data_IF_399833973803
#
_entry.id   IF_399833973803
#
_cell.length_a   1.000
_cell.length_b   1.000
_cell.length_c   1.000
_cell.angle_alpha   90.00
_cell.angle_beta   90.00
_cell.angle_gamma   90.00
#
_symmetry.space_group_name_H-M   'P 1'
#
loop_
_entity.id
_entity.type
_entity.pdbx_description
1 polymer ?
#
# COMPACT_ATOMS: atom_id res chain seq x y z
N UNK A 1 -5.61 -32.27 4.26
CA UNK A 1 -4.66 -31.00 4.66
C UNK A 1 -5.62 -29.55 5.00
N UNK A 2 -6.61 -29.30 3.99
CA UNK A 2 -7.69 -28.22 3.98
C UNK A 2 -7.84 -28.17 5.25
N UNK A 3 -8.63 -29.29 6.63
CA UNK A 3 -9.30 -29.50 7.57
C UNK A 3 -8.51 -28.49 8.69
N UNK A 4 -7.24 -28.29 8.53
CA UNK A 4 -6.15 -27.90 9.78
C UNK A 4 -6.16 -26.48 9.49
N UNK A 5 -5.60 -25.89 7.98
CA UNK A 5 -5.54 -24.79 7.51
C UNK A 5 -7.07 -23.68 8.28
N UNK A 6 -7.71 -24.42 8.07
CA UNK A 6 -9.63 -24.15 8.66
C UNK A 6 -9.59 -23.48 9.77
N UNK A 7 -8.80 -24.63 10.75
CA UNK A 7 -8.56 -24.56 12.31
C UNK A 7 -7.99 -23.65 12.52
N UNK A 8 -6.35 -23.57 12.18
CA UNK A 8 -5.61 -22.76 12.34
C UNK A 8 -6.41 -21.03 11.60
N UNK A 9 -7.08 -20.94 10.85
CA UNK A 9 -7.36 -19.80 10.54
C UNK A 9 -8.98 -19.00 11.14
N UNK A 10 -9.34 -19.85 11.78
CA UNK A 10 -10.54 -19.49 12.78
C UNK A 10 -9.42 -19.11 14.16
N UNK A 11 -8.38 -19.89 14.33
CA UNK A 11 -8.30 -19.12 15.73
C UNK A 11 -7.16 -18.07 15.88
N UNK A 12 -6.78 -17.72 14.48
CA UNK A 12 -5.95 -16.62 14.42
C UNK A 12 -7.31 -14.99 13.90
N UNK A 13 -7.80 -15.45 13.46
CA UNK A 13 -9.02 -14.31 13.42
C UNK A 13 -9.68 -14.41 14.76
N UNK A 14 -10.04 -15.10 15.44
CA UNK A 14 -10.46 -15.14 17.09
C UNK A 14 -9.21 -14.41 17.75
N UNK A 15 -8.38 -14.73 17.61
CA UNK A 15 -7.18 -13.90 18.58
C UNK A 15 -6.65 -12.53 18.28
N UNK A 16 -6.86 -12.03 17.21
CA UNK A 16 -6.90 -10.62 16.63
C UNK A 16 -7.99 -9.80 17.09
N UNK A 17 -9.02 -10.55 17.12
CA UNK A 17 -11.01 -10.17 17.57
C UNK A 17 -10.34 -9.95 18.80
N UNK A 18 -9.96 -11.71 19.72
CA UNK A 18 -9.83 -11.33 20.70
C UNK A 18 -9.17 -10.18 21.39
N UNK A 19 -7.38 -9.74 20.68
CA UNK A 19 -6.62 -8.78 21.08
C UNK A 19 -7.46 -7.73 20.94
N UNK A 20 -7.94 -7.31 20.18
CA UNK A 20 -8.90 -6.32 19.97
C UNK A 20 -10.07 -5.78 21.02
N UNK A 21 -10.58 -6.98 22.19
CA UNK A 21 -11.20 -6.87 22.85
C UNK A 21 -10.66 -6.96 24.00
N UNK A 22 -9.45 -7.57 24.35
CA UNK A 22 -8.61 -7.33 24.95
C UNK A 22 -8.20 -6.19 25.61
N UNK A 23 -7.51 -5.78 24.45
CA UNK A 23 -7.66 -3.85 25.03
C UNK A 23 -8.97 -3.34 24.86
N UNK A 24 -9.69 -3.99 25.97
CA UNK A 24 -10.32 -3.02 26.79
C UNK A 24 -10.81 -1.22 26.09
N UNK A 25 -12.11 -1.55 25.23
CA UNK A 25 -12.68 -0.26 25.46
C UNK A 25 -12.72 0.91 26.29
N UNK A 26 -13.01 0.02 27.39
CA UNK A 26 -13.20 0.52 28.69
C UNK A 26 -11.85 1.54 29.33
N UNK A 27 -10.71 0.79 29.02
CA UNK A 27 -9.25 1.37 28.95
C UNK A 27 -9.25 2.55 28.45
N UNK A 28 -9.67 2.68 26.91
CA UNK A 28 -9.49 4.02 25.79
C UNK A 28 -10.50 4.85 26.51
N UNK A 29 -11.86 4.73 27.21
CA UNK A 29 -12.88 5.50 27.59
C UNK A 29 -12.55 6.02 28.93
N UNK A 30 -11.91 5.46 29.69
CA UNK A 30 -11.18 5.89 30.98
C UNK A 30 -9.89 6.58 30.71
N UNK A 31 -8.96 6.81 29.40
CA UNK A 31 -8.05 6.81 29.41
C UNK A 31 -8.88 8.50 28.62
N UNK A 32 -9.61 8.38 27.52
CA UNK A 32 -10.42 9.73 27.65
C UNK A 32 -11.09 10.32 28.71
N UNK A 33 -11.48 10.13 29.54
CA UNK A 33 -11.85 10.79 31.10
C UNK A 33 -10.85 11.22 31.96
N UNK A 34 -9.57 10.66 31.43
CA UNK A 34 -8.74 10.89 32.79
C UNK A 34 -7.72 11.79 32.05
N UNK A 35 -7.67 12.42 31.03
CA UNK A 35 -7.08 13.81 31.28
C UNK A 35 -7.82 14.84 30.09
N UNK A 36 -7.80 16.26 30.67
CA UNK A 36 -8.44 17.29 29.67
C UNK A 36 -7.66 17.69 28.36
N UNK A 37 -6.16 17.36 28.07
CA UNK A 37 -5.76 17.38 27.12
C UNK A 37 -5.88 15.85 26.10
N UNK A 38 -5.71 14.86 26.69
CA UNK A 38 -6.37 13.50 26.37
C UNK A 38 -8.10 13.70 25.24
N UNK A 39 -8.98 13.81 26.27
CA UNK A 39 -10.24 14.37 25.55
C UNK A 39 -10.31 15.27 24.86
N UNK A 40 -9.52 16.48 24.55
CA UNK A 40 -9.42 17.68 23.84
C UNK A 40 -8.89 17.27 22.45
N UNK A 41 -7.34 15.84 22.13
CA UNK A 41 -7.42 15.47 21.23
C UNK A 41 -7.83 14.65 20.64
N UNK A 42 -8.33 13.79 21.28
CA UNK A 42 -9.02 12.12 20.69
C UNK A 42 -10.38 12.63 20.23
N UNK A 43 -10.86 13.38 20.91
CA UNK A 43 -12.44 13.95 20.92
C UNK A 43 -12.76 14.95 19.05
N UNK A 44 -11.58 16.35 19.44
CA UNK A 44 -11.75 17.55 18.35
C UNK A 44 -10.74 17.03 16.72
N UNK A 45 -9.78 15.96 17.52
CA UNK A 45 -8.10 15.89 15.88
C UNK A 45 -7.96 14.62 15.21
N UNK A 46 -8.53 13.94 16.23
CA UNK A 46 -8.77 12.00 16.01
C UNK A 46 -9.20 11.26 16.11
N UNK A 47 -10.90 11.93 15.84
CA UNK A 47 -11.88 10.96 15.89
C UNK A 47 -12.22 10.29 14.45
N UNK A 48 -11.60 10.57 13.42
CA UNK A 48 -11.53 9.36 12.33
C UNK A 48 -10.26 8.95 12.32
N UNK A 49 -9.27 8.86 13.00
CA UNK A 49 -8.18 7.66 13.12
C UNK A 49 -8.67 6.42 13.60
N UNK A 50 -9.22 6.49 14.62
CA UNK A 50 -9.21 5.19 15.28
C UNK A 50 -10.18 4.42 14.53
N UNK A 51 -11.61 4.78 13.77
CA UNK A 51 -12.35 4.66 12.51
C UNK A 51 -11.63 3.89 11.79
N UNK A 52 -11.15 4.88 11.32
CA UNK A 52 -9.84 4.43 9.63
C UNK A 52 -9.14 2.96 10.22
N UNK A 53 -8.35 3.13 11.33
CA UNK A 53 -7.48 1.85 11.63
C UNK A 53 -8.07 0.88 11.84
N UNK A 54 -9.94 0.77 12.72
CA UNK A 54 -10.62 -0.57 12.56
C UNK A 54 -11.09 -1.01 11.58
N UNK A 55 -11.29 -0.55 10.74
CA UNK A 55 -11.50 -1.21 9.11
C UNK A 55 -10.14 -1.48 8.80
N UNK A 56 -9.04 -0.56 8.85
CA UNK A 56 -7.74 -1.29 8.21
C UNK A 56 -7.35 -2.14 8.67
N UNK A 57 -7.80 -3.00 10.11
CA UNK A 57 -7.25 -4.06 11.02
C UNK A 57 -8.66 -5.47 10.50
N UNK A 58 -9.89 -4.62 10.28
CA UNK A 58 -10.80 -5.84 10.08
C UNK A 58 -10.22 -6.45 8.19
N UNK A 59 -9.68 -5.25 7.42
CA UNK A 59 -9.23 -5.99 6.71
C UNK A 59 -8.26 -6.81 6.27
N UNK A 60 -6.93 -6.27 7.12
CA UNK A 60 -6.18 -7.39 7.55
C UNK A 60 -6.46 -8.60 7.96
N UNK A 61 -7.39 -8.61 8.52
CA UNK A 61 -8.09 -9.88 9.26
C UNK A 61 -8.74 -10.69 7.87
N UNK A 62 -9.13 -10.36 7.53
CA UNK A 62 -9.87 -10.55 6.15
C UNK A 62 -8.48 -11.95 5.10
N UNK A 63 -7.60 -10.46 5.09
CA UNK A 63 -6.42 -10.91 3.83
C UNK A 63 -5.67 -12.24 4.81
N UNK A 64 -5.77 -12.69 6.24
CA UNK A 64 -4.97 -13.40 6.43
C UNK A 64 -6.03 -15.05 6.43
N UNK A 65 -7.46 -14.23 6.47
CA UNK A 65 -8.39 -15.52 6.60
C UNK A 65 -8.51 -16.27 5.02
N UNK A 66 -7.96 -15.06 3.96
CA UNK A 66 -7.89 -14.63 2.51
C UNK A 66 -9.48 -14.84 1.79
N UNK A 67 -9.62 -13.93 2.28
CA UNK A 67 -11.19 -13.65 1.82
C UNK A 67 -10.50 -11.77 1.02
N UNK A 68 -10.06 -12.02 -0.01
CA UNK A 68 -9.01 -11.08 -0.65
C UNK A 68 -10.73 -10.12 -1.24
N UNK A 69 -11.43 -9.94 -1.77
CA UNK A 69 -12.42 -9.59 -2.09
C UNK A 69 -12.75 -8.90 -0.87
N UNK A 70 -13.33 -9.21 0.17
CA UNK A 70 -14.00 -8.36 1.46
C UNK A 70 -12.69 -7.72 2.23
N UNK A 71 -11.87 -8.21 2.45
CA UNK A 71 -10.76 -7.10 2.23
C UNK A 71 -10.16 -6.14 1.73
N UNK A 72 -10.44 -6.05 0.59
CA UNK A 72 -10.21 -4.96 -0.55
C UNK A 72 -11.21 -3.96 -0.22
N UNK A 73 -13.14 -4.43 -0.45
CA UNK A 73 -13.54 -3.81 0.23
C UNK A 73 -13.46 -2.68 1.09
N UNK A 74 -13.10 -3.60 2.66
CA UNK A 74 -13.28 -2.61 3.76
C UNK A 74 -11.96 -1.81 3.41
N UNK A 75 -10.69 -2.17 2.87
CA UNK A 75 -9.26 -1.28 2.74
C UNK A 75 -9.90 0.07 1.89
N UNK A 76 -10.32 -0.40 1.01
CA UNK A 76 -11.42 0.90 0.12
C UNK A 76 -12.31 2.03 1.07
N UNK A 77 -12.47 1.37 2.32
CA UNK A 77 -13.06 2.42 3.23
C UNK A 77 -12.38 2.98 4.38
N UNK A 78 -11.86 2.20 4.34
CA UNK A 78 -10.30 2.27 5.44
C UNK A 78 -9.46 4.05 5.27
N UNK A 79 -9.44 3.71 3.38
CA UNK A 79 -8.99 4.92 2.89
C UNK A 79 -9.86 6.00 2.63
N UNK A 80 -11.23 5.94 2.32
CA UNK A 80 -12.11 6.88 2.57
C UNK A 80 -12.24 7.93 4.01
N UNK A 81 -12.17 7.19 4.66
CA UNK A 81 -12.16 7.89 5.96
C UNK A 81 -10.63 8.95 6.08
N UNK A 82 -9.46 7.99 5.81
CA UNK A 82 -8.71 9.16 5.94
C UNK A 82 -7.19 8.55 5.10
N UNK A 83 -6.55 9.46 4.18
CA UNK A 83 -5.89 8.89 3.38
C UNK A 83 -4.67 8.33 4.28
N UNK A 84 -4.32 8.45 5.02
CA UNK A 84 -3.19 8.16 5.67
C UNK A 84 -2.73 6.48 5.50
N UNK A 85 -3.73 5.72 5.29
CA UNK A 85 -4.28 4.09 5.12
C UNK A 85 -3.51 4.15 4.00
N UNK A 86 -3.54 4.90 3.15
CA UNK A 86 -3.23 4.49 1.73
C UNK A 86 -1.29 4.47 1.54
N UNK A 87 -0.80 4.93 2.64
CA UNK A 87 0.83 4.32 2.88
C UNK A 87 0.96 3.12 3.06
N UNK A 88 -0.59 2.13 3.38
CA UNK A 88 -0.08 0.53 3.62
C UNK A 88 -0.69 0.20 1.95
N UNK A 89 -0.78 0.59 0.92
CA UNK A 89 -1.46 0.42 -0.49
C UNK A 89 -0.17 -0.72 -1.11
N UNK A 90 1.11 -0.04 -0.76
CA UNK A 90 2.49 -0.65 -1.77
C UNK A 90 2.45 -2.29 -1.28
N UNK A 91 2.82 -2.14 0.22
CA UNK A 91 2.79 -3.24 0.92
C UNK A 91 1.47 -4.43 0.59
N UNK A 92 0.42 -3.82 0.55
CA UNK A 92 -0.86 -4.65 0.16
C UNK A 92 -1.17 -5.02 -1.17
N UNK A 93 0.03 -4.14 -2.35
CA UNK A 93 0.03 -5.09 -3.60
C UNK A 93 1.28 -6.03 -3.62
N UNK A 94 2.08 -5.71 -3.36
CA UNK A 94 3.15 -7.20 -2.70
C UNK A 94 2.36 -8.36 -2.23
N UNK A 95 1.27 -7.86 -1.54
CA UNK A 95 0.90 -9.30 -0.61
C UNK A 95 -0.23 -10.09 -1.48
N UNK A 96 -1.22 -9.04 -2.36
CA UNK A 96 -2.17 -9.61 -2.89
C UNK A 96 -1.44 -10.24 -4.38
N UNK A 97 -0.28 -9.51 -4.97
CA UNK A 97 0.09 -10.25 -6.04
C UNK A 97 1.01 -11.54 -5.60
N UNK A 98 1.54 -11.97 -4.71
CA UNK A 98 2.16 -13.32 -4.34
C UNK A 98 1.01 -14.22 -4.00
N UNK A 99 -0.17 -13.62 -3.28
CA UNK A 99 -0.87 -14.72 -2.45
C UNK A 99 -1.96 -15.35 -3.57
N UNK A 100 -2.78 -14.26 -4.40
CA UNK A 100 -3.57 -14.40 -5.26
C UNK A 100 -3.37 -14.40 -6.67
N UNK A 101 -2.10 -13.61 -7.38
CA UNK A 101 -1.57 -14.11 -8.65
C UNK A 101 -2.14 -12.43 -9.60
N UNK A 102 -1.18 -12.47 -10.53
CA UNK A 102 -1.83 -10.76 -11.28
C UNK A 102 -3.14 -10.44 -11.93
N UNK A 103 -3.84 -11.52 -12.40
CA UNK A 103 -5.25 -11.33 -12.92
C UNK A 103 -6.44 -11.00 -12.13
N UNK A 104 -5.93 -11.71 -10.76
CA UNK A 104 -7.09 -11.48 -9.69
C UNK A 104 -6.69 -10.23 -8.77
N UNK A 105 -4.97 -9.90 -8.63
CA UNK A 105 -4.93 -8.88 -8.10
C UNK A 105 -5.49 -7.46 -9.16
N UNK A 106 -5.38 -7.52 -10.16
CA UNK A 106 -5.56 -6.56 -10.89
C UNK A 106 -7.32 -6.29 -10.79
N UNK A 107 -8.07 -7.15 -10.91
CA UNK A 107 -9.72 -6.83 -10.45
C UNK A 107 -9.91 -6.70 -8.83
N UNK A 108 -8.90 -7.05 -7.88
CA UNK A 108 -9.03 -6.62 -6.59
C UNK A 108 -8.67 -5.08 -6.73
N UNK A 109 -7.82 -4.38 -7.22
CA UNK A 109 -7.64 -3.35 -7.56
C UNK A 109 -8.21 -2.19 -7.94
N UNK A 110 -9.07 -3.06 -9.18
CA UNK A 110 -10.22 -2.52 -9.83
C UNK A 110 -11.43 -2.11 -9.08
N UNK A 111 -11.84 -3.25 -7.83
CA UNK A 111 -12.81 -2.80 -7.42
C UNK A 111 -12.60 -1.64 -6.18
N UNK A 112 -11.68 -1.89 -5.65
CA UNK A 112 -10.88 -0.77 -5.08
C UNK A 112 -11.33 0.65 -5.62
N UNK A 113 -11.09 1.03 -6.73
CA UNK A 113 -10.95 2.26 -7.45
C UNK A 113 -12.22 2.29 -7.81
N UNK A 114 -13.15 0.92 -7.95
CA UNK A 114 -14.58 1.91 -7.95
C UNK A 114 -15.14 2.49 -6.73
N UNK A 115 -14.94 1.69 -5.88
CA UNK A 115 -15.76 2.17 -4.30
C UNK A 115 -15.03 3.69 -4.16
N UNK A 116 -13.84 4.10 -4.48
CA UNK A 116 -13.22 5.15 -4.53
C UNK A 116 -13.93 6.26 -5.46
N UNK A 117 -14.38 6.17 -6.78
CA UNK A 117 -15.12 6.81 -7.20
C UNK A 117 -16.14 7.09 -7.23
N UNK A 118 -17.06 6.23 -6.78
CA UNK A 118 -18.30 6.00 -5.95
C UNK A 118 -18.42 6.53 -4.80
N UNK A 119 -17.57 7.51 -4.13
CA UNK A 119 -17.64 7.47 -2.68
C UNK A 119 -17.18 9.12 -3.21
N UNK A 120 -16.54 9.05 -3.80
CA UNK A 120 -16.21 10.56 -4.38
C UNK A 120 -17.14 11.54 -5.30
N UNK A 121 -17.53 10.39 -6.38
CA UNK A 121 -18.97 11.42 -7.22
C UNK A 121 -19.46 12.01 -6.61
N UNK A 122 -20.26 12.59 -5.97
CA UNK A 122 -20.60 13.92 -5.54
C UNK A 122 -19.55 14.89 -5.59
N UNK A 123 -18.88 14.92 -5.08
CA UNK A 123 -17.39 15.85 -5.31
C UNK A 123 -16.62 16.03 -6.71
N UNK A 124 -16.52 14.91 -7.41
CA UNK A 124 -15.88 14.61 -8.77
C UNK A 124 -16.73 15.56 -9.55
N UNK A 125 -18.19 15.51 -9.23
CA UNK A 125 -18.95 16.18 -10.00
C UNK A 125 -19.41 17.52 -10.18
N UNK A 126 -18.86 17.98 -8.66
CA UNK A 126 -18.78 19.71 -8.45
C UNK A 126 -17.71 20.47 -8.89
N UNK A 127 -16.63 19.97 -8.35
CA UNK A 127 -15.47 20.66 -9.00
C UNK A 127 -14.29 19.39 -9.01
N UNK A 128 -13.65 18.64 -9.62
CA UNK A 128 -12.82 17.34 -9.61
C UNK A 128 -10.87 17.95 -8.98
N UNK A 129 -10.89 19.41 -9.43
CA UNK A 129 -9.68 19.61 -9.72
C UNK A 129 -9.61 19.98 -8.24
N UNK A 130 -10.68 21.09 -7.49
CA UNK A 130 -10.53 21.09 -6.52
C UNK A 130 -10.51 19.88 -5.02
N UNK A 131 -11.41 18.77 -6.06
CA UNK A 131 -11.62 17.63 -4.92
C UNK A 131 -10.26 16.68 -4.73
N UNK A 132 -9.36 16.57 -5.68
CA UNK A 132 -7.96 16.29 -5.78
C UNK A 132 -7.23 16.95 -4.84
N UNK A 133 -6.98 18.40 -5.21
CA UNK A 133 -6.05 18.86 -4.53
C UNK A 133 -6.16 19.03 -3.22
N UNK A 134 -7.50 18.82 -2.52
CA UNK A 134 -7.69 19.49 -0.87
C UNK A 134 -8.21 17.87 -0.50
N UNK A 135 -7.75 16.45 -1.28
CA UNK A 135 -7.65 14.94 -1.08
C UNK A 135 -6.40 14.81 -1.03
N UNK A 136 -5.05 15.48 -1.46
CA UNK A 136 -4.27 15.22 -1.30
C UNK A 136 -3.36 16.37 -0.62
N UNK A 137 -3.38 17.15 -0.51
CA UNK A 137 -2.68 18.69 -0.29
C UNK A 137 -1.01 18.99 -0.28
N UNK A 138 -0.94 17.81 -1.29
CA UNK A 138 0.69 18.07 -1.60
C UNK A 138 1.35 19.23 -1.52
N UNK A 139 0.88 20.29 -1.33
CA UNK A 139 1.77 21.39 -1.55
C UNK A 139 1.68 21.81 0.17
N UNK A 140 1.35 21.21 1.17
CA UNK A 140 1.69 20.99 2.84
C UNK A 140 2.63 21.53 3.28
N UNK A 141 3.97 22.53 4.19
CA UNK A 141 4.68 22.44 4.11
C UNK A 141 5.01 22.49 5.57
N UNK A 142 5.77 22.32 6.33
CA UNK A 142 5.84 21.81 7.65
C UNK A 142 6.04 23.24 8.35
N UNK A 143 5.22 23.93 9.18
CA UNK A 143 5.49 24.75 10.44
C UNK A 143 6.57 24.91 11.24
N UNK A 144 7.48 25.55 11.36
CA UNK A 144 8.68 25.26 12.31
C UNK A 144 7.75 25.38 13.95
N UNK A 145 7.37 26.01 13.99
CA UNK A 145 6.03 26.20 15.49
C UNK A 145 5.50 24.81 16.28
N UNK A 146 5.78 23.93 14.90
CA UNK A 146 5.04 22.81 15.40
C UNK A 146 5.70 21.63 15.25
N UNK A 147 7.38 22.00 15.48
CA UNK A 147 8.58 20.81 15.37
C UNK A 147 9.19 20.52 16.94
N UNK A 148 9.09 19.69 16.85
CA UNK A 148 9.25 18.97 18.46
C UNK A 148 10.91 18.91 18.28
N UNK A 149 10.96 17.67 17.36
CA UNK A 149 12.56 17.06 16.86
C UNK A 149 13.52 17.88 16.38
N UNK A 150 12.83 18.84 15.71
CA UNK A 150 13.84 19.86 14.46
C UNK A 150 14.08 20.97 15.48
N UNK A 151 13.75 21.48 16.65
CA UNK A 151 13.62 22.85 17.11
C UNK A 151 15.21 23.18 17.35
N UNK A 152 16.22 22.38 17.19
CA UNK A 152 17.60 22.83 17.09
C UNK A 152 18.06 23.32 15.49
N UNK A 153 17.01 23.41 14.45
CA UNK A 153 17.84 24.26 13.34
C UNK A 153 17.25 25.40 13.09
N UNK A 154 17.78 26.71 12.97
CA UNK A 154 16.86 27.66 12.92
C UNK A 154 15.70 27.93 11.45
N UNK A 155 14.44 28.47 11.82
CA UNK A 155 13.45 28.92 10.82
C UNK A 155 13.66 28.78 9.62
N UNK A 156 14.56 29.35 9.28
CA UNK A 156 14.88 29.71 7.85
C UNK A 156 15.55 28.29 7.49
N UNK A 157 16.18 27.69 7.40
CA UNK A 157 16.35 26.44 7.48
C UNK A 157 15.32 25.73 7.85
N UNK A 158 14.60 25.34 7.95
CA UNK A 158 13.53 24.41 8.24
C UNK A 158 12.58 24.72 7.78
N UNK A 159 12.24 25.70 7.34
CA UNK A 159 11.12 25.84 5.96
C UNK A 159 11.33 25.62 4.99
N UNK A 160 12.37 26.06 4.85
CA UNK A 160 13.08 25.45 2.90
C UNK A 160 12.95 24.17 2.51
N UNK A 161 12.58 24.29 1.06
CA UNK A 161 11.87 22.93 0.42
C UNK A 161 13.03 22.55 0.25
N UNK A 162 14.38 22.32 0.40
CA UNK A 162 15.23 22.06 0.00
C UNK A 162 15.42 20.98 1.18
N UNK A 163 15.19 21.10 1.73
CA UNK A 163 15.24 20.37 3.45
C UNK A 163 14.38 18.92 3.17
N UNK A 164 12.84 19.61 3.15
CA UNK A 164 11.92 18.51 2.70
C UNK A 164 11.81 17.65 1.98
N UNK A 165 12.33 17.95 1.08
CA UNK A 165 12.78 17.16 -0.62
C UNK A 165 14.11 16.01 0.14
N UNK A 166 14.99 16.53 0.85
CA UNK A 166 16.12 16.11 0.87
C UNK A 166 15.83 14.93 1.86
N UNK A 167 14.76 14.99 3.24
CA UNK A 167 14.09 14.35 3.92
C UNK A 167 13.59 12.97 3.28
N UNK A 168 12.76 13.62 2.25
CA UNK A 168 11.99 12.72 1.73
C UNK A 168 12.72 11.98 0.97
N UNK A 169 13.68 12.39 0.36
CA UNK A 169 14.10 11.45 -0.08
C UNK A 169 15.84 10.32 0.67
N UNK A 170 15.59 10.91 1.90
CA UNK A 170 16.56 9.96 2.50
C UNK A 170 15.52 9.17 2.96
N UNK A 171 14.34 9.19 3.24
CA UNK A 171 13.08 8.18 3.28
C UNK A 171 12.61 7.29 2.84
N UNK A 172 12.88 7.91 1.32
CA UNK A 172 12.61 6.62 0.20
C UNK A 172 13.96 5.89 -0.04
N UNK A 173 14.90 6.42 -0.07
CA UNK A 173 15.97 5.80 -0.25
C UNK A 173 16.29 4.77 1.05
N UNK A 174 16.21 4.95 1.91
CA UNK A 174 15.95 3.77 3.39
C UNK A 174 14.85 2.74 3.25
N UNK A 175 13.90 3.22 2.54
CA UNK A 175 12.79 2.26 2.11
C UNK A 175 12.91 1.50 1.01
N UNK A 176 13.84 1.94 -0.16
CA UNK A 176 14.17 0.93 -1.10
C UNK A 176 15.11 0.06 -0.89
N UNK A 177 16.26 0.42 0.19
CA UNK A 177 17.28 -0.63 1.32
C UNK A 177 16.38 -1.84 1.64
N UNK A 178 15.69 -0.84 2.59
CA UNK A 178 14.85 -2.26 3.30
C UNK A 178 14.00 -2.92 2.61
N UNK A 179 13.39 -2.58 1.42
CA UNK A 179 12.88 -3.45 1.05
C UNK A 179 13.70 -4.58 -0.17
N UNK A 180 14.40 -3.98 -0.75
CA UNK A 180 15.26 -5.07 -1.21
C UNK A 180 16.17 -5.91 -0.57
N UNK A 181 16.64 -5.23 0.42
CA UNK A 181 17.46 -6.51 1.66
C UNK A 181 16.18 -7.23 2.27
N UNK A 182 14.87 -6.59 3.03
CA UNK A 182 14.58 -7.96 3.65
C UNK A 182 13.12 -8.52 2.97
N UNK A 183 12.55 -8.06 2.13
CA UNK A 183 11.38 -8.68 1.22
C UNK A 183 11.69 -9.18 -0.15
N UNK A 184 12.72 -8.54 -0.73
CA UNK A 184 12.73 -9.18 -2.14
C UNK A 184 14.00 -10.53 -2.59
N UNK A 185 14.54 -10.49 -1.44
CA UNK A 185 15.53 -11.52 -1.47
C UNK A 185 15.61 -12.89 -2.09
N UNK A 186 14.33 -13.46 -1.89
CA UNK A 186 14.05 -14.38 -2.43
C UNK A 186 12.28 -14.63 -3.20
N UNK A 187 11.47 -13.26 -3.12
CA UNK A 187 10.65 -13.05 -4.14
C UNK A 187 10.26 -13.04 -5.44
N UNK A 188 11.42 -11.77 -5.52
CA UNK A 188 11.79 -11.47 -6.99
C UNK A 188 11.52 -12.46 -8.40
N UNK A 189 12.74 -13.42 -7.64
CA UNK A 189 12.79 -14.89 -8.35
C UNK A 189 11.31 -15.76 -8.59
N UNK A 190 10.85 -15.52 -7.68
CA UNK A 190 9.71 -16.78 -7.92
C UNK A 190 8.23 -15.88 -8.57
N UNK A 191 8.04 -14.49 -8.61
CA UNK A 191 7.06 -13.21 -9.42
C UNK A 191 8.40 -13.80 -10.88
N UNK A 192 9.35 -13.64 -11.30
CA UNK A 192 9.50 -13.55 -12.53
C UNK A 192 9.08 -14.83 -13.44
N UNK A 193 9.45 -16.41 -12.31
CA UNK A 193 9.23 -17.51 -12.85
C UNK A 193 7.97 -17.74 -12.89
N UNK A 194 6.69 -17.19 -12.42
CA UNK A 194 5.81 -17.39 -12.12
C UNK A 194 4.69 -16.25 -13.66
N UNK A 195 5.79 -15.01 -13.68
CA UNK A 195 5.05 -14.06 -15.03
C UNK A 195 5.30 -15.42 -16.26
N UNK A 196 4.15 -16.03 -16.67
CA UNK A 196 3.58 -16.11 -17.94
C UNK A 196 4.20 -15.32 -18.92
N UNK A 197 5.46 -15.26 -19.57
CA UNK A 197 5.47 -14.58 -20.52
C UNK A 197 5.25 -14.85 -21.88
N UNK A 198 4.99 -15.78 -22.32
CA UNK A 198 4.15 -16.93 -23.33
C UNK A 198 2.88 -15.66 -23.47
N UNK A 199 2.11 -15.37 -22.70
CA UNK A 199 0.68 -14.80 -22.84
C UNK A 199 0.87 -13.31 -22.66
N UNK A 200 1.06 -12.57 -21.95
CA UNK A 200 2.25 -10.93 -22.56
C UNK A 200 2.30 -11.11 -24.03
N UNK A 201 3.75 -11.86 -24.87
CA UNK A 201 3.77 -11.42 -26.11
C UNK A 201 2.20 -11.58 -26.74
N UNK A 202 2.09 -12.50 -26.91
CA UNK A 202 0.67 -12.54 -27.40
C UNK A 202 -0.53 -11.11 -27.43
N UNK A 203 -0.39 -10.63 -26.11
CA UNK A 203 -1.51 -9.64 -25.52
C UNK A 203 -0.75 -8.37 -26.56
N UNK A 204 0.51 -8.54 -26.69
CA UNK A 204 1.71 -7.33 -27.33
C UNK A 204 1.35 -7.49 -28.58
N UNK A 205 0.95 -8.51 -29.23
CA UNK A 205 0.86 -8.56 -30.67
C UNK A 205 -0.85 -8.29 -31.07
N UNK A 206 -1.91 -7.51 -29.91
CA UNK A 206 -3.04 -7.69 -30.53
C UNK A 206 -2.99 -5.50 -31.03
N UNK A 207 -3.63 -5.43 -32.34
CA UNK A 207 -3.81 -4.63 -32.86
C UNK A 207 -3.95 -3.22 -32.39
N UNK A 208 -5.15 -3.47 -31.46
CA UNK A 208 -5.45 -1.94 -30.79
C UNK A 208 -4.69 -1.44 -29.67
N UNK A 209 -3.33 -2.48 -28.92
CA UNK A 209 -2.33 -1.62 -28.30
C UNK A 209 -1.32 -1.10 -28.72
N UNK A 210 -1.26 -1.33 -29.72
CA UNK A 210 0.21 -0.62 -30.84
C UNK A 210 -0.83 0.67 -31.47
N UNK A 211 -1.87 1.23 -31.11
CA UNK A 211 -2.00 2.63 -31.40
C UNK A 211 -2.34 3.75 -30.09
N UNK A 212 -1.54 2.51 -28.91
CA UNK A 212 -1.94 3.65 -27.75
C UNK A 212 -0.50 3.77 -27.42
N UNK A 213 0.38 2.85 -27.81
CA UNK A 213 2.52 3.12 -27.40
C UNK A 213 2.70 3.13 -28.67
N UNK A 214 3.40 4.32 -28.97
CA UNK A 214 4.77 3.82 -30.47
C UNK A 214 5.75 2.89 -29.82
N UNK A 215 6.04 2.12 -30.72
CA UNK A 215 6.60 0.49 -30.62
C UNK A 215 8.60 1.17 -30.52
N UNK A 216 8.79 2.33 -30.08
CA UNK A 216 9.83 3.10 -30.00
C UNK A 216 10.03 2.82 -28.58
N UNK A 217 9.41 2.91 -27.55
CA UNK A 217 9.93 2.61 -25.73
C UNK A 217 9.50 1.51 -25.44
N UNK A 218 8.81 0.13 -26.29
CA UNK A 218 8.95 -0.53 -25.13
C UNK A 218 9.69 -2.12 -26.07
N UNK A 219 10.03 -1.92 -27.43
CA UNK A 219 11.56 -3.23 -27.53
C UNK A 219 12.57 -2.63 -26.83
N UNK A 220 13.64 -1.50 -26.91
CA UNK A 220 14.51 -1.28 -25.89
C UNK A 220 14.67 -2.08 -24.52
N UNK A 221 13.60 -1.85 -24.02
CA UNK A 221 13.26 -2.14 -22.44
C UNK A 221 12.39 -3.76 -22.15
N UNK A 222 11.99 -3.98 -22.76
CA UNK A 222 11.72 -5.61 -23.15
C UNK A 222 13.34 -6.26 -23.52
N UNK A 223 14.12 -5.98 -24.17
CA UNK A 223 15.61 -6.28 -24.98
C UNK A 223 16.20 -6.17 -23.45
N UNK A 224 16.11 -5.15 -23.46
CA UNK A 224 16.92 -5.01 -22.02
C UNK A 224 16.93 -6.00 -20.97
N UNK A 225 15.67 -6.62 -20.69
CA UNK A 225 15.52 -7.47 -19.57
C UNK A 225 15.56 -8.50 -19.69
N UNK A 226 15.67 -8.87 -20.87
CA UNK A 226 15.91 -10.25 -21.74
C UNK A 226 17.23 -10.44 -21.74
N UNK A 227 18.09 -9.74 -22.20
CA UNK A 227 19.39 -9.82 -22.36
C UNK A 227 20.13 -10.18 -20.16
N UNK A 228 19.54 -9.06 -19.88
CA UNK A 228 20.51 -9.51 -18.34
C UNK A 228 19.60 -10.89 -17.77
N UNK A 229 18.61 -11.75 -18.31
CA UNK A 229 18.30 -12.91 -17.89
C UNK A 229 19.44 -13.56 -18.54
N UNK A 230 19.80 -13.61 -19.45
CA UNK A 230 20.88 -14.55 -20.20
C UNK A 230 22.04 -14.81 -19.99
N UNK A 231 22.20 -14.05 -19.00
CA UNK A 231 23.95 -14.10 -17.94
C UNK A 231 24.27 -15.22 -16.96
N UNK A 232 22.94 -15.81 -16.33
CA UNK A 232 23.53 -16.19 -15.29
C UNK A 232 23.15 -18.06 -15.67
N UNK A 233 22.44 -18.53 -16.61
CA UNK A 233 22.09 -19.80 -16.91
C UNK A 233 22.83 -20.74 -17.33
N UNK A 234 23.87 -20.41 -17.58
CA UNK A 234 24.78 -21.16 -18.79
C UNK A 234 26.04 -21.56 -17.99
N UNK A 235 26.15 -21.25 -16.61
CA UNK A 235 27.02 -21.71 -15.91
C UNK A 235 26.21 -22.56 -14.70
N UNK A 236 25.23 -22.99 -14.49
CA UNK A 236 24.37 -23.58 -13.49
C UNK A 236 23.57 -25.03 -14.57
N UNK A 237 24.18 -24.63 -15.70
CA UNK A 237 23.79 -25.92 -16.54
C UNK A 237 24.74 -27.16 -16.99
N UNK A 238 26.05 -26.81 -16.34
CA UNK A 238 27.19 -27.61 -16.10
C UNK A 238 27.37 -28.61 -14.94
N UNK A 239 27.21 -27.24 -13.98
CA UNK A 239 27.00 -28.52 -12.66
C UNK A 239 26.04 -29.52 -11.96
N UNK A 240 25.05 -29.97 -13.05
CA UNK A 240 24.14 -30.85 -12.52
C UNK A 240 24.46 -31.92 -14.44
N UNK A 241 25.12 -31.94 -14.54
CA UNK A 241 25.60 -33.08 -15.78
C UNK A 241 27.31 -33.84 -14.87
#
# INVERSE_FOLDING_TARGET
MLRVNDIRRSYTTFQFCSMIFLIAPFVLVFLCFTGYRIHSIFVLRLFNDPVAMLFFYLSANFFISQHWFIGCVLYSFAVSIKMNVLLFAPALFFILLLNVGLWRTIVNIFICAIIQIYIGLPFIMHDPVSYLQRSFDLGRVFLFKWTVNWRFLPENVFVDSRLHIALFMCHLVALIIFGYHMWFRNTVRTILCKFDWDNILKISSLPVLQLVLPPITVSPFLEFLYRSESAPYRQLALDCY
#
